data_IF_126417413650
#
_entry.id   IF_126417413650
#
_cell.length_a   1.000
_cell.length_b   1.000
_cell.length_c   1.000
_cell.angle_alpha   90.00
_cell.angle_beta   90.00
_cell.angle_gamma   90.00
#
_symmetry.space_group_name_H-M   'P 1'
#
loop_
_entity.id
_entity.type
_entity.pdbx_description
1 polymer ?
#
# COMPACT_ATOMS: atom_id res chain seq x y z
N UNK A 1 -11.09 19.53 13.77
CA UNK A 1 -10.84 18.54 12.82
C UNK A 1 -11.32 18.81 11.20
N UNK A 2 -12.64 19.23 10.82
CA UNK A 2 -12.86 19.95 9.95
C UNK A 2 -12.48 21.21 9.63
N UNK A 3 -12.50 21.91 10.18
CA UNK A 3 -11.96 23.42 11.16
C UNK A 3 -10.12 23.18 10.20
N UNK A 4 -9.56 22.10 10.44
CA UNK A 4 -7.98 22.02 10.15
C UNK A 4 -7.97 21.73 8.86
N UNK A 5 -8.91 20.89 8.04
CA UNK A 5 -8.60 20.24 6.89
C UNK A 5 -9.15 21.55 5.92
N UNK A 6 -10.22 22.38 6.28
CA UNK A 6 -10.60 23.59 5.64
C UNK A 6 -9.53 24.60 5.70
N UNK A 7 -8.47 24.87 6.86
CA UNK A 7 -7.37 25.46 7.19
C UNK A 7 -5.97 24.92 6.42
N UNK A 8 -5.76 23.49 6.55
CA UNK A 8 -5.40 23.05 5.11
C UNK A 8 -5.34 23.71 3.82
N UNK A 9 -6.31 23.78 3.45
CA UNK A 9 -6.75 23.55 1.98
C UNK A 9 -6.34 25.16 1.72
N UNK A 10 -6.60 25.75 2.54
CA UNK A 10 -6.35 27.53 2.26
C UNK A 10 -4.79 27.58 2.41
N UNK A 11 -4.12 26.95 3.18
CA UNK A 11 -2.92 27.42 2.90
C UNK A 11 -1.96 26.45 1.70
N UNK A 12 -2.85 25.86 1.48
CA UNK A 12 -2.43 24.87 -0.14
C UNK A 12 -2.23 26.08 -1.23
N UNK A 13 -3.69 26.56 -1.21
CA UNK A 13 -4.06 27.94 -2.06
C UNK A 13 -3.25 28.88 -2.38
N UNK A 14 -2.97 29.08 -0.80
CA UNK A 14 -1.82 29.79 -0.10
C UNK A 14 -0.24 29.60 -1.20
N UNK A 15 -0.26 28.70 -1.37
CA UNK A 15 1.53 28.24 -1.18
C UNK A 15 1.28 28.09 -3.13
N UNK A 16 0.24 27.70 -3.84
CA UNK A 16 -0.05 26.68 -5.02
C UNK A 16 -0.74 27.63 -5.99
N UNK A 17 -0.92 29.38 -5.05
CA UNK A 17 -1.15 30.26 -6.36
C UNK A 17 -0.62 30.64 -7.65
N UNK A 18 0.89 30.77 -7.35
CA UNK A 18 1.59 30.83 -8.34
C UNK A 18 1.66 30.31 -9.62
N UNK A 19 1.67 28.76 -9.38
CA UNK A 19 1.67 28.31 -10.50
C UNK A 19 0.48 28.01 -10.87
N UNK A 20 1.31 28.73 -12.35
CA UNK A 20 -0.29 29.32 -13.77
C UNK A 20 0.54 28.50 -14.28
N UNK A 21 -0.26 28.53 -15.84
CA UNK A 21 0.54 28.36 -17.12
C UNK A 21 1.11 29.49 -17.79
N UNK A 22 2.28 29.76 -17.71
CA UNK A 22 2.64 31.13 -18.82
C UNK A 22 3.13 30.72 -19.79
N UNK A 23 3.63 29.47 -19.91
CA UNK A 23 3.80 29.60 -21.68
C UNK A 23 3.30 27.98 -22.26
N UNK A 24 4.09 27.94 -23.28
CA UNK A 24 3.57 26.34 -23.66
C UNK A 24 4.40 25.56 -23.57
N UNK A 25 5.77 25.74 -23.82
CA UNK A 25 6.78 24.74 -23.79
C UNK A 25 8.47 25.67 -23.33
N UNK A 26 8.25 25.14 -22.18
CA UNK A 26 9.84 25.64 -21.30
C UNK A 26 11.27 24.87 -22.07
N UNK A 27 11.09 24.24 -23.03
CA UNK A 27 12.22 23.61 -23.53
C UNK A 27 12.93 22.30 -22.77
N UNK A 28 12.25 22.28 -21.64
CA UNK A 28 13.23 21.21 -20.97
C UNK A 28 13.57 19.41 -21.14
N UNK A 29 14.27 19.09 -21.43
CA UNK A 29 14.48 17.96 -21.91
C UNK A 29 14.58 17.01 -20.79
N UNK A 30 14.32 17.43 -19.50
CA UNK A 30 14.55 16.56 -18.04
C UNK A 30 13.00 16.31 -17.99
N UNK A 31 12.63 14.94 -16.88
CA UNK A 31 11.22 14.59 -16.83
C UNK A 31 11.36 13.27 -15.65
N UNK A 32 10.47 12.80 -15.35
CA UNK A 32 10.01 11.96 -14.00
C UNK A 32 9.93 10.57 -14.96
N UNK A 33 10.28 9.32 -14.64
CA UNK A 33 10.42 8.20 -15.48
C UNK A 33 9.01 7.57 -14.27
N UNK A 34 7.98 7.05 -14.86
CA UNK A 34 7.20 6.68 -14.66
C UNK A 34 6.48 5.43 -14.61
N UNK A 35 6.54 4.39 -13.71
CA UNK A 35 6.46 2.89 -14.00
C UNK A 35 4.64 2.41 -13.31
N UNK A 36 4.57 1.27 -13.48
CA UNK A 36 2.73 0.94 -12.99
C UNK A 36 3.12 1.25 -11.37
N UNK A 37 1.92 1.30 -10.65
CA UNK A 37 2.14 1.50 -9.03
C UNK A 37 1.70 0.11 -8.64
N UNK A 38 2.20 -0.88 -7.67
CA UNK A 38 2.19 -1.76 -7.16
C UNK A 38 2.24 -1.79 -5.83
N UNK A 39 1.19 -2.96 -5.32
CA UNK A 39 1.87 -2.93 -3.86
C UNK A 39 1.44 -4.29 -3.51
N UNK A 40 2.98 -5.31 -3.50
CA UNK A 40 3.03 -6.46 -3.23
C UNK A 40 2.85 -6.93 -5.05
N UNK A 41 1.88 -7.81 -5.18
CA UNK A 41 1.13 -8.87 -6.56
C UNK A 41 0.02 -7.74 -6.69
N UNK A 42 -0.10 -6.76 -6.32
CA UNK A 42 -1.34 -5.99 -7.01
C UNK A 42 -0.95 -5.09 -7.76
N UNK A 43 -1.79 -4.47 -9.01
CA UNK A 43 -1.50 -3.39 -9.56
C UNK A 43 -2.45 -2.90 -8.66
N UNK A 44 -2.46 -1.68 -8.35
CA UNK A 44 -2.89 -0.56 -8.15
C UNK A 44 -3.21 0.71 -9.06
N UNK A 45 -2.10 1.43 -9.51
CA UNK A 45 -2.63 1.68 -10.56
C UNK A 45 -1.63 1.30 -12.29
N UNK A 46 -2.86 1.24 -12.92
CA UNK A 46 -1.82 0.54 -14.49
C UNK A 46 -0.97 1.70 -15.09
N UNK A 47 0.42 0.84 -15.74
CA UNK A 47 1.03 2.22 -16.32
C UNK A 47 0.07 3.07 -16.90
N UNK A 48 -0.74 2.56 -18.08
CA UNK A 48 -1.58 3.65 -19.13
C UNK A 48 -2.41 4.62 -18.56
N UNK A 49 -3.06 4.49 -17.46
CA UNK A 49 -3.34 5.36 -16.62
C UNK A 49 -2.61 6.59 -16.24
N UNK A 50 -1.22 6.36 -15.20
CA UNK A 50 -0.68 7.33 -14.83
C UNK A 50 -0.02 8.46 -15.74
N UNK A 51 -0.25 7.47 -17.56
CA UNK A 51 0.99 8.45 -18.18
C UNK A 51 0.01 9.09 -19.37
N UNK A 52 -1.60 8.65 -18.94
CA UNK A 52 -2.11 9.59 -19.87
C UNK A 52 -2.36 10.71 -19.70
N UNK A 53 -2.35 11.57 -21.15
CA UNK A 53 -2.38 13.60 -21.00
C UNK A 53 -1.23 13.56 -20.33
N UNK A 54 -0.44 13.15 -20.04
CA UNK A 54 0.91 13.82 -20.09
C UNK A 54 1.98 14.03 -21.12
N UNK A 55 3.22 14.63 -21.05
CA UNK A 55 3.53 14.58 -22.78
C UNK A 55 5.50 13.76 -22.65
N UNK A 56 5.46 13.34 -23.51
CA UNK A 56 6.74 12.22 -23.50
C UNK A 56 7.81 13.14 -23.34
N UNK A 57 8.76 12.74 -22.33
CA UNK A 57 10.17 13.30 -22.32
C UNK A 57 11.38 12.93 -23.32
N UNK A 58 11.13 11.35 -23.78
CA UNK A 58 11.65 11.26 -24.82
C UNK A 58 11.44 10.32 -25.68
N UNK A 59 11.61 9.83 -26.89
CA UNK A 59 11.04 9.18 -27.73
C UNK A 59 10.81 7.65 -27.32
N UNK A 60 9.64 7.09 -27.21
CA UNK A 60 9.16 5.81 -26.93
C UNK A 60 8.93 4.93 -27.83
N UNK A 61 10.00 4.23 -27.62
CA UNK A 61 10.18 2.61 -28.73
C UNK A 61 9.33 1.70 -28.18
N UNK A 62 8.83 0.74 -29.08
CA UNK A 62 8.22 -0.45 -29.29
C UNK A 62 9.29 -1.32 -29.24
N UNK A 63 9.65 -2.36 -28.21
CA UNK A 63 10.83 -3.02 -28.00
C UNK A 63 10.57 -4.55 -28.94
N UNK A 64 9.81 -4.72 -29.35
CA UNK A 64 9.42 -5.68 -30.64
C UNK A 64 9.56 -5.30 -31.94
N UNK A 65 9.31 -4.06 -32.23
CA UNK A 65 9.02 -3.11 -33.89
C UNK A 65 10.41 -2.56 -33.80
N UNK A 66 11.11 -2.03 -33.19
CA UNK A 66 11.81 -0.94 -32.78
C UNK A 66 11.10 0.21 -33.84
N UNK A 67 10.14 0.39 -34.04
CA UNK A 67 8.83 2.03 -34.23
C UNK A 67 8.88 2.35 -32.96
N UNK A 68 8.91 3.67 -33.42
CA UNK A 68 8.35 5.14 -32.82
C UNK A 68 6.89 5.09 -31.95
N UNK A 69 6.14 4.97 -30.93
CA UNK A 69 5.15 4.72 -30.76
C UNK A 69 4.96 6.35 -30.37
N UNK A 70 5.80 6.97 -29.52
CA UNK A 70 5.36 8.67 -29.56
C UNK A 70 6.37 9.18 -29.66
N UNK A 71 6.31 10.26 -30.26
CA UNK A 71 7.64 11.17 -30.34
C UNK A 71 7.72 11.72 -29.10
N UNK A 72 8.90 12.23 -29.05
CA UNK A 72 9.45 13.53 -27.79
C UNK A 72 8.52 14.64 -27.56
N UNK A 73 8.11 15.32 -26.67
CA UNK A 73 7.61 16.35 -26.98
C UNK A 73 5.97 16.20 -27.26
N UNK A 74 5.38 15.21 -27.65
CA UNK A 74 4.34 14.81 -28.03
C UNK A 74 3.29 14.76 -26.48
N UNK A 75 1.87 14.63 -27.04
CA UNK A 75 1.08 14.03 -25.55
C UNK A 75 0.76 12.70 -25.89
N UNK A 76 0.56 11.95 -24.77
CA UNK A 76 0.14 10.55 -24.48
C UNK A 76 -1.31 10.67 -24.48
N UNK A 77 -1.99 10.22 -25.82
CA UNK A 77 -3.24 9.90 -25.65
C UNK A 77 -3.94 7.90 -24.87
N UNK A 78 -5.02 8.11 -24.36
CA UNK A 78 -5.48 7.16 -24.11
C UNK A 78 -5.11 6.06 -24.81
N UNK A 79 -5.44 5.88 -25.85
CA UNK A 79 -5.12 5.13 -27.19
C UNK A 79 -3.68 4.87 -26.94
N UNK A 80 -2.87 5.65 -27.35
CA UNK A 80 -1.51 5.43 -27.22
C UNK A 80 -1.04 5.16 -25.94
N UNK A 81 -1.12 5.10 -24.39
CA UNK A 81 -1.12 4.84 -23.45
C UNK A 81 -1.34 3.16 -23.38
N UNK A 82 -2.13 2.89 -24.03
CA UNK A 82 -2.73 1.43 -23.87
C UNK A 82 -1.97 0.87 -24.65
N UNK A 83 -1.81 1.25 -25.53
CA UNK A 83 -0.55 1.06 -27.42
C UNK A 83 0.53 0.66 -25.94
N UNK A 84 1.27 1.74 -25.36
CA UNK A 84 2.23 1.43 -24.48
C UNK A 84 2.56 0.44 -23.57
N UNK A 85 1.28 0.21 -23.02
CA UNK A 85 1.11 -1.19 -21.59
C UNK A 85 1.04 -2.45 -22.74
N UNK A 86 0.33 -2.55 -23.79
CA UNK A 86 0.35 -3.88 -24.13
C UNK A 86 1.56 -4.23 -24.95
N UNK A 87 2.27 -3.00 -25.78
CA UNK A 87 3.88 -3.88 -25.51
C UNK A 87 4.85 -4.22 -25.01
N UNK A 88 4.21 -4.15 -23.41
CA UNK A 88 5.13 -4.59 -22.75
C UNK A 88 6.07 -3.60 -21.50
N UNK A 89 6.02 -2.32 -22.19
CA UNK A 89 7.05 -1.35 -21.57
C UNK A 89 6.82 -1.52 -20.23
N UNK A 90 7.54 -1.51 -18.86
CA UNK A 90 7.73 -1.26 -17.66
C UNK A 90 7.80 0.29 -17.22
N UNK A 91 8.18 1.05 -17.60
CA UNK A 91 8.26 2.59 -17.74
C UNK A 91 8.04 3.50 -19.19
N UNK A 92 7.94 4.60 -18.71
CA UNK A 92 7.99 5.80 -19.62
C UNK A 92 8.32 7.36 -18.87
N UNK A 93 9.34 7.67 -19.29
CA UNK A 93 9.89 9.26 -19.03
C UNK A 93 8.80 10.22 -19.81
N UNK A 94 8.61 10.81 -18.62
CA UNK A 94 7.35 11.77 -19.09
C UNK A 94 7.77 13.24 -18.45
N UNK A 95 7.15 14.24 -19.10
CA UNK A 95 7.72 15.77 -18.15
C UNK A 95 6.94 15.60 -17.45
N UNK A 96 7.33 16.83 -16.00
CA UNK A 96 6.52 16.97 -14.83
C UNK A 96 6.68 18.27 -14.39
N UNK A 97 5.82 19.15 -13.94
CA UNK A 97 5.68 19.89 -13.08
C UNK A 97 6.83 19.91 -12.33
N UNK A 98 7.78 19.18 -11.95
CA UNK A 98 8.82 19.32 -11.14
C UNK A 98 10.31 19.74 -11.57
N UNK A 99 10.03 19.42 -12.84
CA UNK A 99 11.55 19.10 -13.77
C UNK A 99 11.08 20.65 -14.81
N UNK A 100 10.11 21.03 -14.69
CA UNK A 100 9.72 22.42 -15.15
C UNK A 100 10.59 23.55 -15.03
N UNK A 101 11.38 24.04 -16.32
CA UNK A 101 12.02 24.99 -16.35
C UNK A 101 11.88 26.82 -16.99
N UNK A 102 10.44 26.72 -16.29
CA UNK A 102 9.51 27.52 -16.94
C UNK A 102 10.27 29.11 -15.54
N UNK A 103 10.35 30.10 -16.25
CA UNK A 103 11.05 31.57 -14.93
C UNK A 103 9.77 31.11 -14.03
N UNK A 104 8.38 31.53 -14.40
CA UNK A 104 7.31 31.83 -13.69
C UNK A 104 6.23 30.67 -13.77
N UNK A 105 5.89 29.92 -13.06
CA UNK A 105 4.77 29.01 -12.76
C UNK A 105 5.27 28.18 -13.75
N UNK A 106 4.45 27.85 -15.02
CA UNK A 106 4.59 26.05 -15.19
C UNK A 106 4.22 25.98 -16.76
N UNK A 107 4.89 25.33 -17.62
CA UNK A 107 4.44 25.39 -18.87
C UNK A 107 3.54 24.39 -19.29
N UNK A 108 2.55 24.49 -20.63
CA UNK A 108 1.56 23.71 -20.28
C UNK A 108 1.77 22.27 -21.14
N UNK A 109 3.21 21.75 -21.61
CA UNK A 109 3.70 20.25 -22.01
C UNK A 109 3.77 19.75 -20.33
N UNK A 110 4.59 20.47 -19.84
CA UNK A 110 5.32 19.65 -18.40
C UNK A 110 4.00 19.68 -17.68
N UNK A 111 2.75 20.47 -17.55
CA UNK A 111 1.62 19.88 -16.91
C UNK A 111 1.16 18.69 -17.31
N UNK A 112 0.64 19.02 -18.85
CA UNK A 112 -0.16 18.22 -19.95
C UNK A 112 -1.35 18.80 -20.28
N UNK A 113 -2.64 17.11 -19.80
CA UNK A 113 -3.93 17.63 -19.79
C UNK A 113 -4.56 18.06 -18.67
N UNK A 114 -5.39 18.95 -18.58
CA UNK A 114 -6.65 19.22 -17.70
C UNK A 114 -7.95 18.18 -17.53
N UNK A 115 -7.69 18.10 -16.73
CA UNK A 115 -8.66 16.35 -16.51
C UNK A 115 -10.19 16.97 -16.79
N UNK A 116 -10.31 18.25 -16.29
CA UNK A 116 -11.48 18.42 -16.13
C UNK A 116 -12.47 18.71 -17.52
N UNK A 117 -11.30 18.72 -18.88
CA UNK A 117 -12.23 19.04 -20.33
C UNK A 117 -11.08 18.23 -21.13
N UNK A 118 -10.24 17.19 -20.65
CA UNK A 118 -9.51 16.32 -21.49
C UNK A 118 -9.00 17.08 -22.86
N UNK A 119 -8.11 18.48 -22.43
CA UNK A 119 -7.91 19.47 -23.30
C UNK A 119 -6.42 19.52 -22.97
N UNK A 120 -5.19 19.68 -23.57
CA UNK A 120 -4.10 20.48 -22.93
C UNK A 120 -4.32 21.72 -22.76
N UNK A 121 -3.77 22.26 -21.18
CA UNK A 121 -4.07 23.14 -20.44
C UNK A 121 -3.40 24.68 -21.31
N UNK A 122 -4.22 25.79 -21.37
CA UNK A 122 -3.87 26.32 -21.90
C UNK A 122 -3.17 27.64 -21.03
N UNK A 123 -2.73 28.38 -21.52
CA UNK A 123 -1.52 29.88 -20.75
C UNK A 123 -3.02 30.99 -20.29
N UNK A 124 -2.74 31.10 -19.07
CA UNK A 124 -3.40 31.87 -17.82
C UNK A 124 -3.74 30.50 -17.31
N UNK A 125 -4.02 29.27 -17.31
CA UNK A 125 -5.08 28.41 -16.41
C UNK A 125 -4.24 28.70 -14.81
N UNK A 126 -5.13 28.42 -13.70
CA UNK A 126 -4.56 28.28 -12.51
C UNK A 126 -4.21 27.09 -12.05
N UNK A 127 -3.50 26.59 -12.32
CA UNK A 127 -3.63 24.47 -12.32
C UNK A 127 -2.89 24.64 -10.78
N UNK A 128 -2.64 25.39 -10.05
CA UNK A 128 -2.04 25.16 -8.54
C UNK A 128 -2.96 25.12 -7.75
N UNK A 129 -4.17 26.17 -8.30
CA UNK A 129 -5.44 26.94 -7.06
C UNK A 129 -6.48 25.04 -7.72
N UNK A 130 -6.20 25.05 -8.65
CA UNK A 130 -6.97 23.52 -8.67
C UNK A 130 -6.57 22.21 -8.05
N UNK A 131 -5.40 22.18 -8.32
CA UNK A 131 -4.50 21.13 -7.62
C UNK A 131 -4.72 21.36 -6.19
N UNK A 132 -4.56 22.38 -5.39
CA UNK A 132 -4.97 22.53 -3.80
C UNK A 132 -6.66 22.29 -4.18
N UNK A 133 -7.03 22.67 -4.66
CA UNK A 133 -9.47 22.46 -4.21
C UNK A 133 -9.28 20.75 -4.41
N UNK A 134 -8.49 20.50 -5.45
CA UNK A 134 -8.58 18.77 -5.30
C UNK A 134 -8.12 17.62 -4.65
N UNK A 135 -7.05 18.07 -3.89
CA UNK A 135 -6.57 18.30 -2.55
C UNK A 135 -7.40 18.10 -0.99
N UNK A 136 -7.76 19.31 -1.27
CA UNK A 136 -8.26 19.99 -0.22
C UNK A 136 -9.74 19.32 -0.19
N UNK A 137 -11.01 19.03 -1.10
CA UNK A 137 -12.30 19.31 -0.75
C UNK A 137 -12.37 17.98 -0.58
N UNK A 138 -11.69 16.67 -1.54
CA UNK A 138 -12.22 15.25 -0.87
C UNK A 138 -11.37 15.44 0.59
N UNK A 139 -10.35 15.93 1.04
CA UNK A 139 -9.95 15.66 2.29
C UNK A 139 -10.81 16.15 3.71
N UNK A 140 -11.20 16.76 3.19
CA UNK A 140 -12.43 17.85 4.34
C UNK A 140 -13.38 16.98 4.38
N UNK A 141 -14.01 16.06 3.32
CA UNK A 141 -15.13 15.50 2.70
C UNK A 141 -15.16 13.80 3.56
N UNK A 142 -14.18 13.49 3.42
CA UNK A 142 -13.20 12.29 3.76
C UNK A 142 -13.79 12.34 5.33
N UNK A 143 -12.93 13.63 6.13
CA UNK A 143 -12.97 13.34 7.27
C UNK A 143 -14.22 13.57 7.31
N UNK A 144 -15.30 14.56 6.78
CA UNK A 144 -16.83 14.34 7.75
C UNK A 144 -16.94 12.97 6.97
N UNK A 145 -16.83 12.15 6.09
CA UNK A 145 -18.00 11.03 6.45
C UNK A 145 -17.41 9.72 7.19
N UNK A 146 -16.01 10.03 7.77
CA UNK A 146 -15.18 8.72 8.86
C UNK A 146 -16.21 8.67 10.26
N UNK A 147 -16.60 10.64 10.63
CA UNK A 147 -16.92 10.42 11.89
C UNK A 147 -18.88 10.17 11.59
N UNK A 148 -19.43 10.62 10.53
CA UNK A 148 -20.68 10.32 10.85
C UNK A 148 -20.87 8.79 10.45
N UNK A 149 -19.88 8.26 10.42
CA UNK A 149 -20.06 6.45 10.04
C UNK A 149 -19.54 6.35 11.60
N UNK A 150 -18.65 7.00 12.23
CA UNK A 150 -17.98 6.29 13.44
C UNK A 150 -18.66 6.72 14.60
N UNK A 151 -19.87 7.00 14.43
CA UNK A 151 -21.19 6.51 15.76
C UNK A 151 -21.97 4.72 15.60
N UNK A 152 -21.63 4.32 14.88
CA UNK A 152 -21.63 2.99 14.96
C UNK A 152 -20.55 2.15 15.33
N UNK A 153 -19.77 1.79 15.84
CA UNK A 153 -19.00 0.89 16.48
C UNK A 153 -19.46 -0.54 16.43
N UNK A 154 -19.67 -0.59 14.78
CA UNK A 154 -19.36 -1.80 14.12
C UNK A 154 -17.35 -1.80 14.33
N UNK A 155 -16.51 -1.94 14.72
CA UNK A 155 -15.52 -2.51 14.02
C UNK A 155 -15.45 -3.47 13.48
N UNK A 156 -15.97 -3.65 12.31
CA UNK A 156 -15.28 -4.06 10.88
C UNK A 156 -14.34 -3.90 11.21
N UNK A 157 -13.08 -4.87 11.79
CA UNK A 157 -11.62 -5.18 11.21
C UNK A 157 -11.88 -5.76 9.78
N UNK A 158 -11.32 -4.30 8.84
CA UNK A 158 -11.39 -4.58 7.05
C UNK A 158 -10.41 -5.84 7.46
N UNK A 159 -10.48 -6.82 7.38
CA UNK A 159 -10.20 -8.27 7.19
C UNK A 159 -9.89 -8.35 5.71
N UNK A 160 -8.61 -8.53 5.60
CA UNK A 160 -8.38 -9.06 4.10
C UNK A 160 -8.91 -10.53 3.82
N UNK A 161 -9.73 -11.29 2.53
CA UNK A 161 -10.14 -12.40 2.96
C UNK A 161 -9.83 -13.07 1.67
N UNK A 162 -9.64 -14.57 2.01
CA UNK A 162 -9.22 -15.02 0.65
C UNK A 162 -10.31 -16.53 0.80
N UNK A 163 -10.71 -16.46 -0.86
CA UNK A 163 -11.84 -17.50 -0.93
C UNK A 163 -11.18 -18.34 -1.96
N UNK A 164 -11.76 -19.76 -2.03
CA UNK A 164 -10.90 -20.65 -2.67
C UNK A 164 -12.00 -20.27 -4.13
N UNK A 165 -11.49 -20.52 -4.93
CA UNK A 165 -11.57 -20.22 -6.43
C UNK A 165 -12.58 -21.64 -7.12
N UNK A 166 -12.12 -22.47 -6.82
CA UNK A 166 -12.33 -23.89 -7.40
C UNK A 166 -12.17 -24.75 -6.05
N UNK A 167 -13.44 -25.83 -6.65
CA UNK A 167 -13.47 -27.55 -5.77
C UNK A 167 -11.96 -28.08 -5.32
N UNK A 168 -11.21 -28.05 -4.46
CA UNK A 168 -10.65 -29.03 -4.09
C UNK A 168 -9.83 -29.53 -2.72
N UNK A 169 -8.87 -29.95 -2.75
CA UNK A 169 -8.49 -30.15 -1.65
C UNK A 169 -7.12 -29.36 -0.75
N UNK A 170 -7.48 -29.07 0.31
CA UNK A 170 -6.81 -28.20 1.06
C UNK A 170 -5.10 -28.50 1.22
N UNK A 171 -4.34 -28.48 0.45
CA UNK A 171 -2.79 -29.07 1.10
C UNK A 171 -1.64 -27.52 1.76
N UNK A 172 -1.75 -27.86 2.98
CA UNK A 172 -0.55 -27.04 3.62
C UNK A 172 1.04 -27.01 3.34
N UNK A 173 1.81 -25.96 3.10
CA UNK A 173 3.05 -26.03 2.09
C UNK A 173 3.67 -25.19 2.91
N UNK A 174 5.05 -25.63 3.58
CA UNK A 174 5.79 -24.76 4.73
C UNK A 174 5.13 -23.62 5.50
N UNK A 175 4.08 -24.49 6.43
CA UNK A 175 3.51 -23.81 7.06
C UNK A 175 3.02 -24.41 8.46
N UNK A 176 3.30 -23.54 9.17
CA UNK A 176 2.75 -24.33 10.83
C UNK A 176 2.46 -23.18 11.40
N UNK A 177 0.91 -23.74 11.87
CA UNK A 177 0.24 -22.74 12.77
C UNK A 177 -0.27 -23.44 14.10
N UNK A 178 -0.51 -22.10 14.92
CA UNK A 178 -1.07 -22.90 16.52
C UNK A 178 -2.34 -22.18 16.48
N UNK A 179 -3.11 -22.81 17.32
CA UNK A 179 -4.40 -22.78 17.66
C UNK A 179 -4.57 -21.72 18.96
N UNK A 180 -5.18 -20.73 18.70
CA UNK A 180 -5.80 -19.38 19.96
C UNK A 180 -6.91 -19.93 20.43
N UNK A 181 -6.72 -19.20 21.77
CA UNK A 181 -8.03 -19.19 22.89
C UNK A 181 -9.45 -19.71 22.64
N UNK A 182 -10.05 -19.13 21.15
CA UNK A 182 -11.09 -19.15 20.67
C UNK A 182 -10.79 -20.69 19.81
N UNK A 183 -10.01 -21.35 19.46
CA UNK A 183 -9.62 -22.59 19.03
C UNK A 183 -9.57 -22.40 17.12
N UNK A 184 -9.48 -21.03 17.15
CA UNK A 184 -8.55 -20.31 15.65
C UNK A 184 -7.57 -21.12 15.50
N UNK A 185 -6.81 -21.08 14.07
CA UNK A 185 -6.22 -21.48 13.79
C UNK A 185 -4.89 -20.10 13.04
N UNK A 186 -4.35 -20.25 13.67
CA UNK A 186 -3.45 -18.96 13.12
C UNK A 186 -2.00 -19.20 12.67
N UNK A 187 -1.81 -18.74 11.52
CA UNK A 187 -0.59 -18.87 10.83
C UNK A 187 0.71 -18.16 11.53
N UNK A 188 1.78 -19.16 11.94
CA UNK A 188 3.31 -18.41 12.45
C UNK A 188 4.42 -18.66 11.57
N UNK A 189 3.95 -19.02 10.33
CA UNK A 189 4.83 -18.91 9.59
C UNK A 189 5.13 -17.73 8.46
N UNK A 190 6.28 -17.22 8.11
CA UNK A 190 5.96 -16.04 7.49
C UNK A 190 6.28 -16.84 5.78
N UNK A 191 6.83 -17.69 5.40
CA UNK A 191 7.05 -18.79 4.47
C UNK A 191 5.68 -19.59 3.85
N UNK A 192 4.49 -19.56 4.63
CA UNK A 192 3.90 -20.47 4.59
C UNK A 192 2.68 -20.37 2.93
N UNK A 193 1.92 -21.22 2.93
CA UNK A 193 1.55 -21.51 1.43
C UNK A 193 0.07 -22.28 1.99
N UNK A 194 -0.87 -22.35 0.72
CA UNK A 194 -1.98 -23.01 1.11
C UNK A 194 -2.41 -23.24 0.06
N UNK A 195 -2.28 -24.19 -0.78
CA UNK A 195 -2.32 -24.90 -1.83
C UNK A 195 -4.35 -25.66 -2.44
N UNK A 196 -4.43 -25.75 -3.34
CA UNK A 196 -5.74 -26.56 -4.00
C UNK A 196 -5.15 -27.44 -4.33
N UNK A 197 -5.44 -28.41 -4.40
CA UNK A 197 -5.23 -29.76 -5.49
C UNK A 197 -6.78 -30.41 -5.69
N UNK A 198 -5.99 -30.42 -7.09
CA UNK A 198 -7.81 -31.40 -7.85
C UNK A 198 -7.37 -32.89 -6.96
N UNK A 199 -9.17 -32.95 -6.77
CA UNK A 199 -8.76 -34.76 -6.14
C UNK A 199 -8.42 -35.72 -7.04
N UNK A 200 -8.75 -35.48 -8.83
CA UNK A 200 -8.56 -35.84 -9.29
C UNK A 200 -7.02 -36.81 -9.61
N UNK A 201 -6.50 -35.76 -9.89
CA UNK A 201 -4.90 -36.03 -10.52
C UNK A 201 -3.81 -35.08 -9.49
N UNK A 202 -4.44 -34.30 -8.33
CA UNK A 202 -3.24 -33.83 -7.44
C UNK A 202 -2.75 -33.33 -7.93
N UNK A 203 -3.16 -32.53 -9.22
CA UNK A 203 -2.51 -30.95 -10.14
C UNK A 203 -2.54 -30.19 -8.84
N UNK A 204 -2.09 -29.19 -8.74
CA UNK A 204 -1.94 -28.00 -7.45
C UNK A 204 -2.99 -26.88 -9.07
N UNK A 205 -4.20 -26.69 -8.16
CA UNK A 205 -5.30 -25.82 -8.87
C UNK A 205 -4.56 -23.81 -8.34
N UNK A 206 -4.72 -23.83 -7.37
CA UNK A 206 -4.52 -23.00 -6.69
C UNK A 206 -3.86 -22.51 -6.02
N UNK A 207 -2.66 -21.60 -5.55
CA UNK A 207 -2.00 -21.63 -4.57
C UNK A 207 -1.46 -19.74 -3.88
N UNK A 208 -1.90 -20.30 -2.63
CA UNK A 208 -1.40 -18.84 -1.85
C UNK A 208 -0.62 -18.41 -1.15
N UNK A 209 -0.03 -17.24 -1.28
CA UNK A 209 0.62 -17.03 0.08
C UNK A 209 -0.27 -16.69 0.96
N UNK A 210 0.70 -17.21 2.42
CA UNK A 210 -0.56 -17.06 3.72
C UNK A 210 0.25 -15.74 4.77
N UNK A 211 -0.18 -14.99 4.63
CA UNK A 211 0.53 -13.80 5.80
C UNK A 211 1.11 -14.47 6.88
N UNK A 212 1.97 -14.03 8.41
CA UNK A 212 2.25 -14.26 9.72
C UNK A 212 1.07 -13.96 10.40
N UNK A 213 0.83 -14.38 11.25
CA UNK A 213 -0.25 -14.14 12.42
C UNK A 213 -2.01 -14.09 11.38
N UNK A 214 -2.18 -14.45 9.85
CA UNK A 214 -3.38 -14.77 9.40
C UNK A 214 -4.16 -16.23 10.20
N UNK A 215 -5.34 -15.82 10.38
CA UNK A 215 -6.60 -16.60 11.42
C UNK A 215 -7.05 -17.68 9.44
N UNK A 216 -6.64 -18.48 9.58
CA UNK A 216 -6.91 -20.11 8.81
C UNK A 216 -8.64 -20.57 9.51
N UNK A 217 -9.29 -20.66 7.96
CA UNK A 217 -10.29 -21.40 8.54
C UNK A 217 -10.64 -22.74 8.06
N UNK A 218 -9.41 -23.10 7.25
CA UNK A 218 -9.55 -24.76 7.00
C UNK A 218 -7.93 -25.49 7.29
N UNK A 219 -8.65 -26.76 7.02
CA UNK A 219 -7.42 -27.56 7.88
C UNK A 219 -6.73 -28.42 6.43
N UNK A 220 -5.41 -29.02 6.84
CA UNK A 220 -4.53 -29.66 5.61
C UNK A 220 -5.64 -30.81 5.38
N UNK A 221 -6.09 -30.85 4.09
CA UNK A 221 -6.49 -32.10 3.29
C UNK A 221 -8.12 -32.15 3.61
N UNK A 222 -8.20 -30.85 3.98
CA UNK A 222 -9.92 -30.38 3.77
C UNK A 222 -10.23 -30.31 2.28
N UNK A 223 -11.54 -30.73 2.08
CA UNK A 223 -11.86 -30.35 1.06
C UNK A 223 -13.10 -29.24 1.10
N UNK A 224 -13.00 -28.62 -0.01
CA UNK A 224 -13.40 -27.05 -0.33
C UNK A 224 -14.41 -26.88 -1.76
N UNK A 225 -15.41 -26.50 -1.14
CA UNK A 225 -16.33 -26.01 -2.76
C UNK A 225 -15.62 -24.35 -3.04
N UNK A 226 -15.41 -24.12 -4.26
CA UNK A 226 -15.83 -22.87 -4.42
C UNK A 226 -16.77 -22.00 -3.93
N UNK A 227 -15.36 -20.43 -3.16
CA UNK A 227 -16.14 -19.64 -2.10
C UNK A 227 -16.47 -20.01 -1.21
N UNK A 228 -15.20 -21.21 -0.59
CA UNK A 228 -15.05 -21.48 0.79
C UNK A 228 -13.87 -20.41 1.29
N UNK A 229 -14.20 -19.74 2.27
CA UNK A 229 -13.34 -18.76 2.89
C UNK A 229 -11.66 -19.73 3.45
N UNK A 230 -10.87 -19.63 3.28
CA UNK A 230 -9.27 -19.84 3.29
C UNK A 230 -8.72 -19.47 4.60
N UNK A 231 -8.33 -18.27 4.49
CA UNK A 231 -7.69 -17.62 5.95
C UNK A 231 -8.34 -16.29 5.95
N UNK A 232 -7.85 -15.28 6.65
CA UNK A 232 -7.82 -13.65 6.60
C UNK A 232 -6.84 -12.90 7.93
N UNK A 233 -6.91 -11.69 7.21
CA UNK A 233 -5.64 -11.07 8.12
C UNK A 233 -5.91 -9.77 8.05
N UNK A 234 -5.58 -9.19 9.31
CA UNK A 234 -5.63 -7.34 9.22
C UNK A 234 -4.61 -6.72 8.69
N UNK A 235 -4.99 -5.96 7.53
CA UNK A 235 -3.83 -5.46 6.49
C UNK A 235 -2.98 -4.27 7.40
N UNK A 236 -3.44 -3.80 8.59
CA UNK A 236 -2.96 -2.74 9.10
C UNK A 236 -1.98 -3.04 10.66
N UNK A 237 -2.58 -4.47 11.32
CA UNK A 237 -1.84 -4.81 12.21
C UNK A 237 -1.27 -6.09 12.19
N UNK A 238 -0.05 -6.27 12.48
CA UNK A 238 1.11 -7.04 12.16
C UNK A 238 1.19 -7.67 13.87
N UNK A 239 0.28 -8.80 14.83
CA UNK A 239 0.34 -8.86 16.10
C UNK A 239 1.56 -9.62 15.79
N UNK A 240 2.25 -10.00 17.02
CA UNK A 240 2.82 -10.91 17.40
C UNK A 240 2.21 -12.37 18.25
N UNK A 241 2.10 -13.09 17.71
CA UNK A 241 1.80 -14.53 17.86
C UNK A 241 2.96 -15.07 18.50
N UNK A 242 2.51 -15.32 19.55
CA UNK A 242 3.25 -16.42 20.64
C UNK A 242 3.19 -18.29 20.16
N UNK A 243 4.29 -18.96 19.61
CA UNK A 243 4.29 -19.91 19.45
C UNK A 243 4.05 -21.17 20.06
N UNK A 244 3.86 -21.02 21.37
CA UNK A 244 3.58 -22.03 22.41
C UNK A 244 2.57 -21.67 23.78
N UNK A 245 2.19 -22.39 24.15
CA UNK A 245 1.53 -22.40 25.72
C UNK A 245 2.57 -22.15 26.02
N UNK A 246 2.25 -21.26 27.08
CA UNK A 246 3.51 -21.21 28.44
C UNK A 246 3.40 -20.18 29.71
N UNK A 247 3.73 -19.63 30.20
CA UNK A 247 4.29 -18.62 30.93
C UNK A 247 5.20 -17.64 30.33
N UNK A 248 4.64 -16.01 30.05
CA UNK A 248 5.27 -15.10 29.03
C UNK A 248 6.41 -14.17 30.51
N UNK A 249 7.65 -14.25 30.23
CA UNK A 249 8.38 -13.45 30.53
C UNK A 249 8.76 -12.46 30.35
N UNK A 250 9.45 -11.32 30.79
CA UNK A 250 9.83 -10.10 30.35
C UNK A 250 11.61 -10.08 30.34
N UNK A 251 11.86 -9.88 29.68
CA UNK A 251 13.69 -9.92 29.39
C UNK A 251 13.68 -8.51 29.04
N UNK A 252 14.88 -7.39 29.40
CA UNK A 252 15.23 -6.26 29.13
C UNK A 252 14.22 -5.45 28.66
N UNK A 253 13.18 -5.70 29.53
CA UNK A 253 12.22 -4.58 29.31
C UNK A 253 12.50 -3.28 30.30
N UNK A 254 12.80 -2.47 29.72
CA UNK A 254 13.46 -1.09 30.54
C UNK A 254 12.75 0.03 30.23
N UNK A 255 12.05 0.81 31.58
CA UNK A 255 11.30 1.96 31.16
C UNK A 255 12.62 2.95 30.16
N UNK A 256 12.73 3.84 29.38
CA UNK A 256 13.06 5.17 28.70
C UNK A 256 14.51 4.56 28.05
N UNK A 257 14.41 3.01 27.97
CA UNK A 257 15.57 2.47 27.36
C UNK A 257 15.83 1.46 26.16
N UNK A 258 14.85 0.68 26.39
CA UNK A 258 14.45 -0.06 25.42
C UNK A 258 12.66 0.05 24.88
N UNK A 259 11.74 0.68 26.04
CA UNK A 259 10.64 1.21 25.36
C UNK A 259 10.19 2.66 26.12
N UNK A 260 9.35 3.13 25.54
CA UNK A 260 9.30 4.60 26.16
C UNK A 260 7.25 4.21 26.48
N UNK A 261 6.72 4.88 26.88
CA UNK A 261 5.71 5.11 27.58
C UNK A 261 4.90 6.64 27.38
N UNK A 262 3.58 6.52 26.48
CA UNK A 262 2.85 7.41 26.07
C UNK A 262 1.49 7.46 26.45
N UNK A 263 1.28 8.33 27.01
CA UNK A 263 -0.39 8.52 27.49
C UNK A 263 -1.11 9.35 26.51
N UNK A 264 -2.35 8.25 26.00
CA UNK A 264 -3.30 8.78 25.11
C UNK A 264 -4.41 9.63 25.94
N UNK A 265 -4.73 10.79 26.10
CA UNK A 265 -5.37 11.27 26.60
C UNK A 265 -6.85 11.54 26.06
N UNK A 266 -6.81 11.03 24.98
CA UNK A 266 -8.18 10.53 24.61
C UNK A 266 -8.61 9.51 24.31
N UNK A 267 -8.25 8.00 24.68
CA UNK A 267 -8.59 6.71 24.92
C UNK A 267 -8.15 6.81 26.83
N UNK A 268 -7.67 7.53 27.54
CA UNK A 268 -7.40 7.17 28.42
C UNK A 268 -5.88 5.42 29.09
N UNK A 269 -5.94 5.22 27.79
CA UNK A 269 -4.83 4.15 27.73
C UNK A 269 -3.33 4.48 27.79
N UNK A 270 -1.99 3.88 28.00
CA UNK A 270 -0.99 3.72 28.04
C UNK A 270 -0.50 2.97 26.60
N UNK A 271 -0.11 3.91 25.74
CA UNK A 271 0.63 3.20 24.87
C UNK A 271 2.56 2.84 24.96
N UNK A 272 2.34 1.95 24.90
CA UNK A 272 4.19 1.33 24.80
C UNK A 272 4.73 1.30 23.85
N UNK A 273 5.64 1.96 23.43
CA UNK A 273 6.78 1.96 22.17
C UNK A 273 7.96 1.21 22.20
N UNK A 274 8.40 0.48 21.67
CA UNK A 274 9.91 -0.44 22.01
C UNK A 274 10.57 0.48 21.27
N UNK A 275 11.87 0.87 21.77
CA UNK A 275 12.67 2.05 21.52
C UNK A 275 14.16 1.19 21.47
N UNK A 276 15.36 1.55 20.19
CA UNK A 276 16.36 1.26 19.76
C UNK A 276 17.43 1.71 21.08
N UNK A 277 17.77 0.46 21.74
CA UNK A 277 18.36 0.81 23.09
C UNK A 277 20.17 1.28 22.36
N UNK A 278 20.81 2.51 23.39
CA UNK A 278 22.17 2.98 22.46
C UNK A 278 23.25 1.47 22.70
N UNK A 279 22.83 0.41 23.46
CA UNK A 279 23.55 -0.26 23.86
C UNK A 279 22.84 -1.92 23.21
N UNK A 280 23.04 -2.21 22.28
CA UNK A 280 23.38 -3.52 21.23
C UNK A 280 23.05 -4.75 22.21
N UNK A 281 23.67 -5.11 23.17
CA UNK A 281 23.53 -6.17 23.60
C UNK A 281 22.14 -6.10 24.87
N UNK A 282 20.87 -5.31 24.82
CA UNK A 282 20.34 -4.93 25.75
C UNK A 282 18.98 -4.91 24.53
N UNK A 283 18.41 -5.57 24.04
CA UNK A 283 17.18 -5.92 23.24
C UNK A 283 15.97 -6.39 23.92
N UNK A 284 14.78 -6.04 23.76
CA UNK A 284 13.84 -6.52 24.56
C UNK A 284 13.15 -7.89 23.72
N UNK A 285 12.99 -8.90 24.65
CA UNK A 285 12.49 -10.28 24.25
C UNK A 285 11.17 -10.47 25.27
N UNK A 286 10.84 -11.45 24.37
CA UNK A 286 9.84 -11.93 25.25
C UNK A 286 10.26 -13.29 25.66
N UNK A 287 10.56 -13.87 26.33
CA UNK A 287 10.81 -15.27 27.45
C UNK A 287 9.13 -15.81 27.29
N UNK A 288 9.06 -17.31 26.46
CA UNK A 288 7.92 -18.24 26.63
C UNK A 288 8.53 -19.35 27.64
N UNK A 289 8.41 -19.15 28.95
CA UNK A 289 8.34 -20.87 29.53
C UNK A 289 7.47 -22.16 28.76
N UNK A 290 7.69 -22.74 28.57
CA UNK A 290 6.85 -24.11 28.24
C UNK A 290 6.30 -24.80 29.76
N UNK A 291 5.41 -25.37 29.83
CA UNK A 291 5.44 -26.70 30.52
C UNK A 291 6.36 -27.67 31.04
N UNK A 292 6.78 -27.80 29.65
CA UNK A 292 7.83 -28.69 30.47
C UNK A 292 9.51 -28.42 30.62
N UNK A 293 9.88 -26.97 30.88
CA UNK A 293 10.39 -26.21 31.34
C UNK A 293 11.83 -25.43 30.11
N UNK A 294 11.39 -25.73 29.05
CA UNK A 294 11.88 -25.43 27.56
C UNK A 294 11.50 -24.28 27.63
N UNK A 295 12.50 -23.22 27.21
CA UNK A 295 12.53 -21.86 27.43
C UNK A 295 12.55 -21.27 25.43
N UNK A 296 11.78 -20.71 24.66
CA UNK A 296 11.42 -19.94 23.90
C UNK A 296 11.77 -19.07 23.93
N UNK A 297 12.62 -18.16 23.01
CA UNK A 297 13.09 -16.62 23.37
C UNK A 297 12.75 -15.79 21.83
N UNK A 298 11.65 -15.04 22.14
CA UNK A 298 10.91 -14.30 20.70
C UNK A 298 11.93 -12.43 21.16
N UNK A 299 12.48 -12.47 19.80
CA UNK A 299 12.71 -10.59 19.80
C UNK A 299 11.19 -10.20 19.53
N UNK A 300 11.84 -8.58 20.39
CA UNK A 300 10.90 -7.80 20.45
C UNK A 300 11.21 -6.80 18.80
N UNK A 301 10.55 -6.48 18.17
CA UNK A 301 11.48 -5.36 16.82
C UNK A 301 10.89 -4.26 17.26
N UNK A 302 11.70 -3.07 17.15
CA UNK A 302 12.12 -1.72 17.54
C UNK A 302 10.75 -1.25 16.46
N UNK A 303 9.67 -0.42 17.49
CA UNK A 303 8.85 0.53 16.58
C UNK A 303 7.43 -0.36 16.42
N UNK A 304 7.41 -1.54 17.15
CA UNK A 304 6.15 -2.10 17.80
C UNK A 304 5.36 -1.35 19.13
#
# INVERSE_FOLDING_TARGET
>A
KTADAGYLTRRLVDVAQNAVVNEEDCGTIEGVKISALKEGLEVVESLSERITGRTAAEDVFDPVTDKIIVAQGTEISSEIAHTIQNHGLNSVKVRSPLTCESEKGICAKCYGQNLGNHKPVTVGEPVGVVAAQSIGEPGTQLTLRTFHIGGATSTEVDLAEVTASTDGIVKFDRMNAVRDRDDQLVSISYLGRIKIVSEKDGTVLENYKVEYAATIYVEDGQKVVKNTKLFSWDHYNNPLVATAKGELKFENFIKDLTYEEEFNEITGSREITIIESKDRKIQPQFKIIKDNGKEEIVPIPTGL
#
